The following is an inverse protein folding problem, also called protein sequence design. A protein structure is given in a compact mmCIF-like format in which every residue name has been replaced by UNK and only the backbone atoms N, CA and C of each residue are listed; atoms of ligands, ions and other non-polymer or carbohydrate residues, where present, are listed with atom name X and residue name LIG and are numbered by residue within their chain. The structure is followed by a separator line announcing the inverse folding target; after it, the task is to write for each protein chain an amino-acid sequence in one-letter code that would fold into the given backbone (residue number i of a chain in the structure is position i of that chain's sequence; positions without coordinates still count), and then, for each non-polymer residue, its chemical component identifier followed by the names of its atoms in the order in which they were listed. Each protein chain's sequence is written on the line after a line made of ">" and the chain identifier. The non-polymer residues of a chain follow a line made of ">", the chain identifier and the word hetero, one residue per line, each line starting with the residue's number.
data_IF_164380001159
#
_entry.id   IF_164380001159
#
_cell.length_a   1.000
_cell.length_b   1.000
_cell.length_c   1.000
_cell.angle_alpha   90.00
_cell.angle_beta   90.00
_cell.angle_gamma   90.00
#
_symmetry.space_group_name_H-M   'P 1'
#
loop_
_entity.id
_entity.type
_entity.pdbx_description
1 polymer ?
#
# COMPACT_ATOMS: atom_id res chain seq x y z
N UNK A 1 15.23 1.76 -16.58
CA UNK A 1 15.48 1.77 -15.56
C UNK A 1 16.92 1.31 -15.15
N UNK A 2 17.98 1.97 -14.39
CA UNK A 2 19.10 1.13 -14.07
C UNK A 2 18.99 -0.18 -13.16
N UNK A 3 19.37 -1.30 -12.83
CA UNK A 3 19.14 -1.95 -11.64
C UNK A 3 19.75 -1.40 -10.55
N UNK A 4 20.53 -0.38 -10.71
CA UNK A 4 21.37 0.77 -9.52
C UNK A 4 20.54 1.43 -8.94
N UNK A 5 19.43 2.61 -9.24
CA UNK A 5 18.51 2.91 -9.17
C UNK A 5 17.45 2.48 -8.30
N UNK A 6 16.88 1.25 -8.84
CA UNK A 6 15.92 0.39 -8.47
C UNK A 6 16.23 0.38 -6.87
N UNK A 7 17.58 -0.66 -7.18
CA UNK A 7 18.11 -1.24 -6.06
C UNK A 7 18.46 0.00 -4.60
N UNK A 8 18.80 1.45 -4.94
CA UNK A 8 18.39 2.39 -4.35
C UNK A 8 17.42 3.10 -4.07
N UNK A 9 16.01 3.01 -4.99
CA UNK A 9 14.74 2.94 -4.72
C UNK A 9 13.74 2.17 -3.22
N UNK A 10 14.39 0.20 -3.53
CA UNK A 10 14.28 -0.59 -2.74
C UNK A 10 14.64 0.18 -1.06
N UNK A 11 16.00 0.21 -0.83
CA UNK A 11 15.97 0.33 0.55
C UNK A 11 15.81 1.98 0.84
N UNK A 12 15.57 2.49 0.30
CA UNK A 12 14.87 4.17 0.64
C UNK A 12 13.65 3.71 1.38
N UNK A 13 12.77 3.04 0.18
CA UNK A 13 11.27 3.04 0.68
C UNK A 13 10.87 2.39 1.77
N UNK A 14 11.84 0.82 2.31
CA UNK A 14 11.67 -0.15 3.16
C UNK A 14 11.86 0.93 4.19
N UNK A 15 13.00 1.55 4.60
CA UNK A 15 13.02 2.53 5.75
C UNK A 15 12.25 3.26 6.10
N UNK A 16 11.53 4.18 5.31
CA UNK A 16 10.59 4.99 4.76
C UNK A 16 9.35 4.36 5.46
N UNK A 17 8.72 2.95 4.90
CA UNK A 17 7.94 2.53 5.46
C UNK A 17 8.38 2.21 7.02
N UNK A 18 9.35 1.34 7.30
CA UNK A 18 9.45 1.23 8.77
C UNK A 18 9.35 2.13 9.66
N UNK A 19 9.82 3.53 9.53
CA UNK A 19 9.82 4.77 9.97
C UNK A 19 8.34 4.98 10.20
N UNK A 20 7.24 5.21 9.44
CA UNK A 20 5.86 5.26 9.37
C UNK A 20 5.33 4.23 10.48
N UNK A 21 5.53 3.52 10.28
CA UNK A 21 5.15 2.06 11.33
C UNK A 21 5.53 2.26 12.39
N UNK A 22 6.51 3.10 12.52
CA UNK A 22 6.99 3.48 14.02
C UNK A 22 6.63 4.88 14.45
N UNK A 23 6.42 5.71 14.14
CA UNK A 23 6.13 7.07 13.79
C UNK A 23 4.80 7.18 13.91
N UNK A 24 3.84 7.14 12.73
CA UNK A 24 2.96 7.07 12.30
C UNK A 24 3.10 7.79 10.60
N UNK A 25 2.11 7.28 9.86
CA UNK A 25 2.30 7.76 8.57
C UNK A 25 2.67 9.29 8.72
N UNK A 26 3.97 9.85 7.65
CA UNK A 26 4.23 11.07 7.23
C UNK A 26 3.67 11.98 6.32
N UNK A 27 3.70 13.40 6.84
CA UNK A 27 2.33 13.91 5.35
C UNK A 27 1.30 12.88 4.89
N UNK A 28 0.37 12.77 5.82
CA UNK A 28 -1.21 12.18 5.25
C UNK A 28 -1.50 12.54 4.47
N UNK A 29 -2.17 12.58 3.19
CA UNK A 29 -2.93 13.09 1.78
C UNK A 29 -4.27 12.65 2.01
N UNK A 30 -5.40 12.82 2.94
CA UNK A 30 -6.63 12.27 3.46
C UNK A 30 -7.19 12.51 1.88
N UNK A 31 -7.38 13.07 1.54
CA UNK A 31 -8.24 13.05 -0.08
C UNK A 31 -7.36 11.61 -1.23
N UNK A 32 -6.09 11.64 -0.84
CA UNK A 32 -6.09 10.13 -1.68
C UNK A 32 -5.85 9.27 -1.01
N UNK A 33 -5.91 8.93 0.18
CA UNK A 33 -6.14 8.07 1.08
C UNK A 33 -4.53 7.30 1.51
N UNK A 34 -3.16 8.58 1.06
CA UNK A 34 -2.16 8.12 1.32
C UNK A 34 -0.92 8.67 2.11
N UNK A 35 0.34 8.19 2.47
CA UNK A 35 1.23 8.70 3.27
C UNK A 35 2.06 9.34 1.69
N UNK A 36 2.28 10.93 1.89
CA UNK A 36 3.17 11.36 0.81
C UNK A 36 4.54 10.76 0.82
N UNK A 37 5.31 10.37 2.40
CA UNK A 37 6.45 9.88 2.59
C UNK A 37 6.55 7.96 2.51
N UNK A 38 6.08 7.55 2.72
CA UNK A 38 6.12 6.01 2.53
C UNK A 38 5.48 5.77 1.45
N UNK A 39 4.50 6.25 0.83
CA UNK A 39 3.67 5.92 0.00
C UNK A 39 2.72 4.68 -0.18
N UNK A 40 2.02 4.51 1.22
CA UNK A 40 1.05 3.19 1.48
C UNK A 40 -0.25 4.14 1.56
N UNK A 41 -1.28 3.01 1.84
CA UNK A 41 -2.66 3.82 2.23
C UNK A 41 -2.63 3.95 3.14
N UNK A 42 -3.32 5.07 3.84
CA UNK A 42 -3.76 5.05 5.49
C UNK A 42 -4.32 4.31 5.75
N UNK A 43 -5.27 3.61 5.20
CA UNK A 43 -6.09 2.80 5.70
C UNK A 43 -6.80 1.61 4.40
N UNK A 44 -6.19 0.17 4.12
CA UNK A 44 -6.59 -0.34 3.33
C UNK A 44 -7.76 -0.81 3.40
N UNK A 45 -9.01 -0.08 3.06
CA UNK A 45 -10.29 -0.15 2.52
C UNK A 45 -10.59 -1.40 1.63
N UNK A 46 -10.91 -2.43 1.93
CA UNK A 46 -11.63 -3.65 1.31
C UNK A 46 -13.26 -3.46 1.32
N UNK A 47 -13.82 -3.74 -0.03
CA UNK A 47 -14.80 -3.60 -0.10
C UNK A 47 -15.80 -4.24 1.19
N UNK A 48 -16.95 -2.91 2.15
CA UNK A 48 -17.29 -3.35 2.49
C UNK A 48 -18.37 -4.98 3.03
N UNK A 49 -17.97 -5.17 3.97
CA UNK A 49 -18.67 -6.20 4.22
C UNK A 49 -19.98 -6.84 3.91
N UNK A 50 -20.66 -5.54 4.50
CA UNK A 50 -22.06 -5.09 4.24
C UNK A 50 -22.29 -4.99 2.71
N UNK A 51 -21.46 -4.77 1.58
CA UNK A 51 -21.90 -4.77 0.59
C UNK A 51 -22.28 -5.49 0.01
N UNK A 52 -21.11 -6.54 0.07
CA UNK A 52 -20.38 -8.26 -0.57
C UNK A 52 -21.54 -9.09 -0.27
N UNK A 53 -22.09 -8.86 1.29
CA UNK A 53 -22.26 -9.32 1.75
C UNK A 53 -24.20 -9.41 1.25
N UNK A 54 -24.63 -8.10 0.81
CA UNK A 54 -25.71 -7.71 0.58
C UNK A 54 -26.22 -8.07 -0.75
N UNK A 55 -24.77 -8.40 -1.83
CA UNK A 55 -24.88 -9.23 -2.82
C UNK A 55 -25.35 -10.97 -2.61
N UNK A 56 -24.66 -11.30 -1.54
CA UNK A 56 -24.78 -12.76 -1.56
C UNK A 56 -25.87 -12.85 -0.37
N UNK A 57 -26.66 -11.82 0.28
CA UNK A 57 -28.14 -12.11 1.01
C UNK A 57 -28.85 -12.44 -0.19
N UNK A 58 -28.96 -11.50 -0.82
CA UNK A 58 -30.23 -11.79 -2.50
C UNK A 58 -29.85 -13.38 -2.76
N UNK A 59 -28.93 -14.22 -2.50
CA UNK A 59 -28.52 -15.14 -2.97
C UNK A 59 -29.09 -16.27 -2.13
N UNK A 60 -28.69 -16.34 -0.54
CA UNK A 60 -29.15 -17.26 0.34
C UNK A 60 -29.30 -16.70 1.66
N UNK A 61 -29.85 -17.06 2.38
CA UNK A 61 -30.48 -16.59 3.67
C UNK A 61 -29.34 -17.42 4.96
N UNK A 62 -28.35 -16.86 6.05
CA UNK A 62 -28.61 -17.62 7.42
C UNK A 62 -26.81 -18.56 7.20
N UNK A 63 -25.90 -18.32 6.16
CA UNK A 63 -25.33 -19.29 6.52
C UNK A 63 -23.40 -18.39 7.04
N UNK A 64 -22.89 -19.47 7.81
CA UNK A 64 -21.46 -18.98 8.40
C UNK A 64 -20.59 -18.56 7.12
N UNK A 65 -19.53 -17.38 7.53
CA UNK A 65 -19.08 -16.54 6.22
C UNK A 65 -17.76 -17.56 5.75
N UNK A 66 -17.52 -17.53 4.84
CA UNK A 66 -16.87 -18.81 3.98
C UNK A 66 -15.53 -18.64 4.08
N UNK A 67 -14.77 -19.60 4.40
CA UNK A 67 -13.69 -19.33 4.97
C UNK A 67 -12.39 -18.81 3.42
N UNK A 68 -12.90 -19.74 1.81
CA UNK A 68 -12.75 -19.32 0.80
C UNK A 68 -13.02 -17.55 0.82
N UNK A 69 -13.50 -16.86 1.41
CA UNK A 69 -14.55 -15.30 1.51
C UNK A 69 -12.99 -14.60 2.45
N UNK A 70 -12.82 -14.75 3.01
CA UNK A 70 -11.90 -14.68 3.95
C UNK A 70 -10.33 -14.44 2.78
N UNK A 71 -10.09 -15.39 2.61
CA UNK A 71 -8.73 -15.82 1.94
C UNK A 71 -9.18 -14.71 0.76
N UNK A 72 -10.28 -14.91 0.14
CA UNK A 72 -10.41 -13.43 -1.39
C UNK A 72 -10.19 -11.52 -0.40
N UNK A 73 -10.73 -11.76 0.94
CA UNK A 73 -10.20 -10.46 1.58
C UNK A 73 -9.01 -10.18 1.73
N UNK A 74 -7.92 -11.26 2.37
CA UNK A 74 -6.70 -11.18 2.57
C UNK A 74 -5.73 -10.81 1.39
N UNK A 75 -6.32 -11.88 0.23
CA UNK A 75 -5.72 -11.55 -1.14
C UNK A 75 -6.21 -9.83 -1.59
N UNK A 76 -7.13 -9.52 -1.78
CA UNK A 76 -7.23 -8.19 -2.21
C UNK A 76 -6.67 -7.11 -1.26
N UNK A 77 -6.40 -6.91 0.01
CA UNK A 77 -5.34 -6.35 0.74
C UNK A 77 -3.68 -6.40 0.64
N UNK A 78 -3.68 -8.01 0.57
CA UNK A 78 -1.96 -8.07 0.02
C UNK A 78 -1.83 -7.26 -1.55
N UNK A 79 -3.01 -7.49 -2.20
CA UNK A 79 -3.06 -6.95 -3.94
C UNK A 79 -2.44 -5.32 -3.63
N UNK A 80 -3.49 -5.11 -3.23
CA UNK A 80 -3.12 -3.43 -2.59
C UNK A 80 -1.90 -3.06 -1.81
N UNK A 81 -1.21 -3.81 -1.24
CA UNK A 81 0.09 -3.38 -0.53
C UNK A 81 1.24 -3.98 -1.25
N UNK A 82 1.14 -4.76 -2.42
CA UNK A 82 1.99 -4.71 -3.47
C UNK A 82 1.52 -3.79 -4.48
N UNK A 83 0.68 -3.40 -4.99
CA UNK A 83 0.62 -1.88 -5.90
C UNK A 83 1.14 -0.63 -5.24
N UNK A 84 0.84 -0.29 -3.60
CA UNK A 84 1.63 0.78 -3.09
C UNK A 84 2.96 0.73 -3.13
N UNK A 85 3.48 -0.79 -2.83
CA UNK A 85 5.12 -0.51 -2.75
C UNK A 85 5.53 -0.49 -4.31
N UNK A 86 4.71 -0.68 -5.54
CA UNK A 86 5.17 -0.78 -6.87
C UNK A 86 5.12 0.57 -7.24
N UNK A 87 4.34 1.50 -6.21
CA UNK A 87 4.19 3.12 -6.62
C UNK A 87 4.88 3.74 -6.06
N UNK A 88 5.77 3.33 -4.91
CA UNK A 88 6.49 3.86 -3.78
C UNK A 88 7.59 3.73 -4.73
N UNK A 89 8.07 2.16 -5.57
CA UNK A 89 9.34 2.70 -5.91
C UNK A 89 10.00 2.96 -7.41
N UNK A 90 8.32 3.45 -8.11
CA UNK A 90 8.27 4.44 -8.74
C UNK A 90 8.42 5.76 -8.00
N UNK A 91 8.19 6.59 -7.97
CA UNK A 91 8.03 7.62 -7.01
C UNK A 91 9.69 7.66 -7.03
N UNK A 92 9.82 6.89 -5.74
CA UNK A 92 10.99 7.05 -5.12
C UNK A 92 12.64 7.06 -6.12
N UNK A 93 12.26 6.46 -7.57
CA UNK A 93 13.14 6.27 -8.43
C UNK A 93 13.16 7.86 -8.95
N UNK A 94 12.00 8.35 -9.52
CA UNK A 94 11.59 9.73 -10.09
C UNK A 94 12.12 10.36 -9.36
N UNK A 95 12.18 10.79 -7.92
CA UNK A 95 13.14 11.66 -7.26
C UNK A 95 14.16 11.51 -7.16
N UNK A 96 15.12 10.05 -6.92
CA UNK A 96 16.50 10.03 -7.21
C UNK A 96 17.07 10.43 -8.93
N UNK A 97 16.02 10.19 -9.66
CA UNK A 97 16.47 10.92 -11.47
C UNK A 97 16.55 12.15 -11.46
N UNK A 98 15.49 12.86 -10.40
CA UNK A 98 15.46 14.44 -10.26
C UNK A 98 16.68 14.85 -9.38
N UNK A 99 17.21 14.17 -8.97
CA UNK A 99 18.12 15.17 -7.71
C UNK A 99 17.58 15.60 -6.52
N UNK A 100 16.01 15.29 -6.03
CA UNK A 100 14.89 15.47 -5.18
C UNK A 100 15.69 15.15 -4.25
N UNK A 101 16.13 13.76 -3.74
CA UNK A 101 16.79 12.40 -3.02
C UNK A 101 18.09 12.71 -3.16
N UNK A 102 18.69 13.66 -2.65
CA UNK A 102 20.33 13.93 -2.59
C UNK A 102 20.81 12.28 -1.86
N UNK A 103 21.61 12.25 -2.41
CA UNK A 103 22.51 11.41 -1.97
C UNK A 103 22.76 11.62 -0.07
N UNK A 104 21.84 10.83 0.74
CA UNK A 104 22.43 11.24 1.86
C UNK A 104 23.73 10.51 2.16
N UNK A 105 24.39 11.09 2.80
CA UNK A 105 26.48 11.13 2.62
C UNK A 105 26.45 9.39 2.66
N UNK A 106 27.50 9.29 1.89
CA UNK A 106 28.57 8.86 2.00
C UNK A 106 29.31 8.30 3.54
#
# INVERSE_FOLDING_TARGET
>A
MSDETLKKAHIILEQRIKACEKTGHKNPVKEKNRCHYCYQRLAYITPNLDELISLRKLLYHGKPVDEEYLRLLKNNEEHKKTEDYDIGLINICREIKNGAIMQADQ
#
